data_IF_371481790671
#
_entry.id   IF_371481790671
#
_cell.length_a   1.000
_cell.length_b   1.000
_cell.length_c   1.000
_cell.angle_alpha   90.00
_cell.angle_beta   90.00
_cell.angle_gamma   90.00
#
_symmetry.space_group_name_H-M   'P 1'
#
loop_
_entity.id
_entity.type
_entity.pdbx_description
1 polymer ?
#
# COMPACT_ATOMS: atom_id res chain seq x y z
N UNK A 1 33.89 37.25 -2.09
CA UNK A 1 32.99 36.35 -3.31
C UNK A 1 33.30 36.20 -4.46
N UNK A 2 33.47 35.50 -5.06
CA UNK A 2 34.15 35.09 -6.23
C UNK A 2 33.17 34.97 -7.23
N UNK A 3 33.02 35.65 -8.47
CA UNK A 3 32.71 36.36 -9.55
C UNK A 3 32.93 36.24 -10.51
N UNK A 4 32.08 35.93 -11.69
CA UNK A 4 32.64 36.14 -13.49
C UNK A 4 32.21 34.98 -14.01
N UNK A 5 31.88 35.14 -15.51
CA UNK A 5 31.66 34.32 -16.36
C UNK A 5 32.79 33.18 -16.52
N UNK A 6 34.53 32.57 -15.92
CA UNK A 6 35.21 32.23 -15.78
C UNK A 6 34.77 30.53 -14.83
N UNK A 7 35.64 29.58 -15.32
CA UNK A 7 35.84 28.44 -15.02
C UNK A 7 36.23 28.60 -13.32
N UNK A 8 36.34 28.56 -12.32
CA UNK A 8 37.22 28.13 -11.00
C UNK A 8 37.46 26.69 -10.97
N UNK A 9 38.84 25.82 -10.29
CA UNK A 9 39.25 24.88 -10.04
C UNK A 9 40.23 24.97 -8.71
N UNK A 10 39.61 24.62 -7.79
CA UNK A 10 40.57 24.52 -6.56
C UNK A 10 40.61 23.54 -6.16
N UNK A 11 42.02 22.60 -5.71
CA UNK A 11 42.36 21.60 -5.31
C UNK A 11 43.28 22.12 -4.03
N UNK A 12 42.93 21.32 -2.85
CA UNK A 12 43.62 21.62 -1.80
C UNK A 12 44.55 20.13 -1.23
N UNK A 13 44.42 19.34 -2.05
CA UNK A 13 44.72 17.86 -1.51
C UNK A 13 43.77 17.16 -0.37
N UNK A 14 44.93 17.45 0.44
CA UNK A 14 44.70 16.74 1.68
C UNK A 14 43.99 18.12 2.68
N UNK A 15 44.68 19.05 2.19
CA UNK A 15 44.08 20.58 2.86
C UNK A 15 42.34 20.59 2.40
N UNK A 16 41.97 21.63 3.31
CA UNK A 16 40.55 22.01 3.31
C UNK A 16 40.21 23.28 2.35
N UNK A 17 39.14 23.42 1.54
CA UNK A 17 38.46 24.69 0.54
C UNK A 17 37.83 25.04 1.31
N UNK A 18 37.40 26.70 1.15
CA UNK A 18 36.22 27.26 2.31
C UNK A 18 36.21 28.73 1.42
N UNK A 19 34.86 28.95 0.72
CA UNK A 19 34.37 30.27 0.46
C UNK A 19 33.81 30.77 1.24
N UNK A 20 33.99 31.35 1.81
CA UNK A 20 33.95 32.65 2.95
C UNK A 20 32.20 33.01 2.74
N UNK A 21 31.87 33.26 1.82
CA UNK A 21 30.66 34.32 0.76
C UNK A 21 30.44 33.57 -0.07
N UNK A 22 29.42 34.31 -0.96
CA UNK A 22 28.58 33.70 -2.13
C UNK A 22 29.66 33.18 -3.46
N UNK A 23 29.80 32.51 -3.96
CA UNK A 23 30.60 32.16 -5.16
C UNK A 23 29.46 32.30 -6.55
N UNK A 24 29.38 33.21 -7.68
CA UNK A 24 28.49 33.52 -8.70
C UNK A 24 27.45 34.34 -7.95
N UNK A 25 27.24 34.95 -7.12
CA UNK A 25 26.28 35.51 -6.82
C UNK A 25 26.10 36.86 -7.48
N UNK A 26 26.78 37.61 -8.40
CA UNK A 26 26.44 38.85 -9.21
C UNK A 26 26.25 38.37 -10.97
N UNK A 27 27.51 37.56 -11.04
CA UNK A 27 27.78 36.80 -12.26
C UNK A 27 28.62 35.10 -12.20
N UNK A 28 27.29 34.36 -12.52
CA UNK A 28 27.87 33.11 -12.49
C UNK A 28 29.06 32.79 -13.51
N UNK A 29 29.86 31.58 -12.05
CA UNK A 29 30.88 30.99 -12.91
C UNK A 29 30.60 29.99 -14.19
N UNK A 30 31.25 29.97 -15.25
CA UNK A 30 30.97 28.93 -16.02
C UNK A 30 30.93 27.52 -15.44
N UNK A 31 32.00 27.41 -14.13
CA UNK A 31 32.10 26.03 -13.69
C UNK A 31 32.69 26.43 -12.81
N UNK A 32 32.39 25.11 -11.60
CA UNK A 32 33.06 24.92 -10.12
C UNK A 32 33.34 23.55 -10.32
N UNK A 33 34.80 23.40 -10.05
CA UNK A 33 35.36 22.18 -9.56
C UNK A 33 36.19 22.46 -7.86
N UNK A 34 36.07 22.10 -6.69
CA UNK A 34 36.46 22.19 -5.46
C UNK A 34 36.67 20.84 -4.94
N UNK A 35 38.29 20.70 -5.01
CA UNK A 35 38.48 19.68 -4.36
C UNK A 35 39.27 19.79 -2.97
N UNK A 36 38.85 18.98 -2.03
CA UNK A 36 40.06 18.68 -0.78
C UNK A 36 39.85 18.19 0.25
N UNK A 37 39.93 17.62 1.02
CA UNK A 37 39.78 16.91 2.32
C UNK A 37 38.64 17.77 2.96
N UNK A 38 38.33 18.61 3.22
CA UNK A 38 37.10 19.45 3.24
C UNK A 38 36.99 20.59 2.53
N UNK A 39 35.35 20.86 2.38
CA UNK A 39 35.16 21.52 1.05
C UNK A 39 33.45 22.30 2.19
N UNK A 40 34.32 23.64 2.35
CA UNK A 40 32.91 24.40 2.90
C UNK A 40 32.45 25.03 2.08
N UNK A 41 30.98 25.47 1.86
CA UNK A 41 30.45 25.88 0.61
C UNK A 41 29.40 27.00 1.25
N UNK A 42 29.07 27.99 0.97
CA UNK A 42 27.54 28.43 1.03
C UNK A 42 26.99 28.77 -0.37
N UNK A 43 26.30 29.46 -0.74
CA UNK A 43 25.72 29.87 -2.20
C UNK A 43 26.49 29.71 -3.13
N UNK A 44 26.22 28.82 -3.93
CA UNK A 44 27.26 29.26 -5.68
C UNK A 44 26.37 28.92 -6.61
N UNK A 45 26.32 29.99 -7.43
CA UNK A 45 25.77 30.09 -8.87
C UNK A 45 26.58 29.82 -9.97
N UNK A 46 26.15 28.92 -10.36
CA UNK A 46 26.79 28.91 -11.80
C UNK A 46 26.15 28.12 -12.99
N UNK A 47 26.59 28.64 -14.37
CA UNK A 47 25.80 28.26 -15.56
C UNK A 47 26.10 26.69 -16.35
N UNK A 48 27.31 26.32 -16.01
CA UNK A 48 27.39 24.88 -16.11
C UNK A 48 27.87 23.97 -14.79
N UNK A 49 28.47 22.88 -14.79
CA UNK A 49 28.82 21.77 -14.16
C UNK A 49 29.29 22.33 -12.50
N UNK A 50 28.90 22.00 -11.15
CA UNK A 50 29.26 21.94 -10.27
C UNK A 50 30.00 21.00 -9.32
N UNK A 51 31.13 20.39 -9.03
CA UNK A 51 31.79 19.32 -8.79
C UNK A 51 32.71 19.52 -7.28
N UNK A 52 32.43 18.86 -6.34
CA UNK A 52 32.85 18.81 -5.59
C UNK A 52 33.05 17.82 -4.65
N UNK A 53 34.58 17.65 -4.00
CA UNK A 53 35.38 16.55 -3.88
C UNK A 53 36.27 16.49 -2.24
N UNK A 54 35.83 15.45 -1.93
CA UNK A 54 36.10 15.65 -0.18
C UNK A 54 34.36 15.87 0.71
N UNK A 55 34.52 15.65 2.11
CA UNK A 55 33.60 15.88 2.58
C UNK A 55 33.21 17.88 2.81
N UNK A 56 31.70 17.22 2.10
CA UNK A 56 31.06 18.62 1.88
C UNK A 56 30.61 18.97 3.25
N UNK A 57 30.66 20.63 3.60
CA UNK A 57 30.35 21.11 4.62
C UNK A 57 29.13 22.24 3.78
N UNK A 58 28.15 21.97 3.76
CA UNK A 58 27.06 23.50 2.72
C UNK A 58 25.86 23.58 4.32
N UNK A 59 25.94 25.07 3.46
CA UNK A 59 25.62 25.84 4.14
C UNK A 59 24.33 26.94 3.44
N UNK A 60 24.06 27.04 1.76
CA UNK A 60 23.37 27.35 1.26
C UNK A 60 23.04 26.61 0.13
N UNK A 61 22.79 27.84 -1.10
CA UNK A 61 22.06 26.98 -2.23
C UNK A 61 22.89 26.44 -3.38
N UNK A 62 23.23 25.31 -3.98
CA UNK A 62 23.96 25.01 -4.96
C UNK A 62 23.09 25.05 -6.43
N UNK A 63 23.78 26.56 -7.45
CA UNK A 63 22.98 26.58 -8.51
C UNK A 63 23.36 25.98 -9.82
N UNK A 64 22.80 25.45 -11.03
CA UNK A 64 23.41 25.93 -12.12
C UNK A 64 22.10 26.35 -12.81
N UNK A 65 22.67 26.85 -14.17
CA UNK A 65 21.31 27.70 -14.44
C UNK A 65 21.30 27.42 -16.08
N UNK A 66 22.20 26.92 -16.36
CA UNK A 66 22.07 26.73 -17.91
C UNK A 66 22.40 25.10 -18.52
N UNK A 67 22.69 24.15 -17.68
CA UNK A 67 23.14 23.17 -17.94
C UNK A 67 24.24 22.39 -16.88
N UNK A 68 24.73 21.34 -16.64
CA UNK A 68 25.79 20.35 -16.15
C UNK A 68 24.82 19.63 -14.59
N UNK A 69 25.99 19.21 -14.62
CA UNK A 69 25.56 18.24 -13.16
C UNK A 69 26.23 19.00 -12.05
N UNK A 70 25.65 18.83 -11.06
CA UNK A 70 25.57 19.16 -9.44
C UNK A 70 26.17 17.74 -9.02
N UNK A 71 27.28 17.78 -8.46
CA UNK A 71 27.95 16.46 -7.70
C UNK A 71 28.65 16.95 -6.38
N UNK A 72 28.21 16.19 -5.36
CA UNK A 72 28.61 16.04 -4.26
C UNK A 72 29.53 14.51 -3.65
N UNK A 73 31.14 14.58 -4.26
CA UNK A 73 31.19 13.56 -4.13
C UNK A 73 31.94 12.74 -3.02
N UNK A 74 31.84 13.64 -2.07
CA UNK A 74 31.99 12.75 -0.62
C UNK A 74 31.03 12.67 0.41
N UNK A 75 31.04 12.58 1.80
CA UNK A 75 30.22 12.95 3.10
C UNK A 75 29.40 14.46 2.97
N UNK A 76 28.60 14.77 3.08
CA UNK A 76 27.69 15.85 3.03
C UNK A 76 26.87 16.01 4.64
N UNK A 77 27.63 17.36 4.81
CA UNK A 77 27.04 17.90 6.58
C UNK A 77 26.34 19.27 6.37
N UNK A 78 25.15 19.13 6.34
CA UNK A 78 24.33 20.99 6.19
C UNK A 78 24.45 20.95 7.87
N UNK A 79 24.72 22.09 7.52
CA UNK A 79 25.21 23.35 8.67
C UNK A 79 23.87 24.68 8.07
N UNK A 80 22.97 24.41 7.24
CA UNK A 80 22.04 25.55 7.16
C UNK A 80 21.04 24.83 5.87
N UNK A 81 19.73 25.34 5.69
CA UNK A 81 18.99 24.87 5.14
C UNK A 81 19.25 25.16 3.51
N UNK A 82 19.12 24.19 2.53
CA UNK A 82 19.79 24.31 1.38
C UNK A 82 19.30 23.70 -0.15
N UNK A 83 19.30 24.45 -0.78
CA UNK A 83 18.66 23.81 -2.32
C UNK A 83 19.44 23.37 -3.45
N UNK A 84 19.82 22.20 -4.06
CA UNK A 84 20.07 22.20 -5.08
C UNK A 84 19.60 22.41 -6.21
N UNK A 85 20.01 22.82 -7.36
CA UNK A 85 18.63 22.85 -8.25
C UNK A 85 19.47 22.66 -9.77
N UNK A 86 19.44 22.23 -10.56
CA UNK A 86 20.05 22.27 -12.07
C UNK A 86 19.41 23.17 -12.68
N UNK A 87 19.42 23.11 -14.06
CA UNK A 87 19.08 23.92 -14.88
C UNK A 87 17.97 23.04 -15.55
N UNK A 88 17.51 21.66 -15.04
CA UNK A 88 16.49 21.43 -15.09
C UNK A 88 16.09 20.32 -16.90
N UNK A 89 17.00 20.36 -17.59
CA UNK A 89 17.23 19.31 -18.78
C UNK A 89 18.25 17.77 -18.38
N UNK A 90 17.72 17.12 -19.80
CA UNK A 90 18.30 15.61 -19.81
C UNK A 90 19.27 15.08 -19.24
N UNK A 91 20.23 14.72 -18.27
CA UNK A 91 21.16 14.76 -17.94
C UNK A 91 21.98 15.81 -17.21
N UNK A 92 21.04 17.16 -16.70
CA UNK A 92 21.42 17.69 -15.52
C UNK A 92 21.15 17.21 -14.22
N UNK A 93 21.97 16.71 -13.96
CA UNK A 93 22.08 15.39 -12.76
C UNK A 93 22.27 15.69 -11.36
N UNK A 94 21.66 15.58 -10.21
CA UNK A 94 22.40 16.08 -9.08
C UNK A 94 22.36 14.65 -8.31
N UNK A 95 24.01 14.68 -7.79
CA UNK A 95 24.78 13.20 -7.35
C UNK A 95 24.72 13.92 -6.22
N UNK A 96 24.46 13.09 -4.95
CA UNK A 96 25.22 13.29 -3.60
C UNK A 96 25.55 11.48 -3.65
N UNK A 97 26.50 11.32 -3.54
CA UNK A 97 27.57 9.80 -3.90
C UNK A 97 28.06 8.82 -2.28
N UNK A 98 27.29 9.93 -1.41
CA UNK A 98 27.71 9.57 -0.20
C UNK A 98 26.52 9.78 0.85
N UNK A 99 26.86 9.72 2.12
CA UNK A 99 25.89 10.23 2.96
C UNK A 99 25.70 11.47 3.47
N UNK A 100 24.18 12.41 3.98
CA UNK A 100 23.99 13.19 3.53
C UNK A 100 23.12 13.46 5.41
N UNK A 101 23.42 14.54 6.02
CA UNK A 101 23.27 14.54 7.33
C UNK A 101 23.43 16.12 8.09
N UNK A 102 22.55 16.24 9.07
CA UNK A 102 22.27 17.61 9.42
C UNK A 102 20.83 17.80 9.21
N UNK A 103 20.78 18.64 10.89
CA UNK A 103 19.09 18.98 10.97
C UNK A 103 18.73 19.89 10.11
N UNK A 104 18.95 19.92 9.32
CA UNK A 104 18.38 21.78 8.10
C UNK A 104 17.62 20.72 6.93
N UNK A 105 16.68 21.66 6.32
CA UNK A 105 15.84 20.89 5.29
C UNK A 105 16.65 21.28 3.81
N UNK A 106 16.77 19.94 3.05
CA UNK A 106 17.44 19.95 1.72
C UNK A 106 16.46 19.80 1.00
N UNK A 107 16.07 20.53 -0.24
CA UNK A 107 15.42 20.70 -1.45
C UNK A 107 16.74 20.40 -2.55
N UNK A 108 16.10 19.40 -3.45
CA UNK A 108 16.60 18.98 -4.76
C UNK A 108 15.75 19.23 -5.66
N UNK A 109 16.27 19.73 -6.83
CA UNK A 109 15.55 19.57 -8.34
C UNK A 109 16.07 19.98 -9.28
N UNK A 110 16.13 18.66 -10.00
CA UNK A 110 17.00 18.12 -11.34
C UNK A 110 16.26 18.24 -12.38
N UNK A 111 14.76 18.71 -12.50
CA UNK A 111 13.83 18.90 -13.48
C UNK A 111 13.84 17.93 -14.07
N UNK A 112 14.29 17.69 -15.76
CA UNK A 112 14.23 16.23 -16.39
C UNK A 112 15.47 15.66 -16.41
N UNK A 113 16.29 16.15 -15.28
CA UNK A 113 17.71 15.14 -14.88
C UNK A 113 17.30 14.19 -13.48
N UNK A 114 18.00 13.50 -13.42
CA UNK A 114 18.70 12.46 -12.07
C UNK A 114 18.42 12.85 -11.27
N UNK A 115 18.24 12.77 -9.70
CA UNK A 115 18.72 12.88 -8.25
C UNK A 115 19.29 11.79 -7.97
N UNK A 116 20.04 11.71 -7.41
CA UNK A 116 20.52 10.06 -6.53
C UNK A 116 21.40 10.83 -5.37
N UNK A 117 20.89 10.10 -4.35
CA UNK A 117 21.29 9.68 -3.41
C UNK A 117 22.35 8.28 -2.96
N UNK A 118 23.32 8.37 -3.34
CA UNK A 118 24.67 7.39 -2.92
C UNK A 118 24.63 6.30 -1.73
N UNK A 119 24.04 7.56 -0.56
CA UNK A 119 24.83 6.84 1.14
C UNK A 119 23.40 7.03 1.47
N UNK A 120 23.17 6.85 2.57
CA UNK A 120 21.93 7.07 3.79
C UNK A 120 21.70 8.69 3.86
N UNK A 121 20.52 9.25 4.46
CA UNK A 121 20.29 10.28 4.21
C UNK A 121 19.82 10.51 5.70
N UNK A 122 20.19 11.12 6.72
CA UNK A 122 19.81 11.78 8.21
C UNK A 122 19.88 10.42 8.97
N UNK A 123 21.38 9.57 8.44
CA UNK A 123 21.56 8.14 9.15
C UNK A 123 22.20 8.76 10.95
N UNK A 124 23.16 9.51 11.02
CA UNK A 124 23.67 10.28 11.98
C UNK A 124 22.88 11.70 13.04
N UNK A 125 22.48 12.28 11.88
CA UNK A 125 21.87 13.46 12.17
C UNK A 125 20.07 13.24 10.99
N UNK A 126 19.38 13.24 11.36
CA UNK A 126 18.01 13.14 10.76
C UNK A 126 17.99 14.54 10.21
N UNK A 127 17.46 14.75 9.01
CA UNK A 127 16.99 16.19 8.12
C UNK A 127 16.22 16.62 8.80
N UNK A 128 15.49 17.88 8.79
CA UNK A 128 14.56 18.29 9.57
C UNK A 128 13.14 18.19 8.14
N UNK A 129 13.76 18.12 7.15
CA UNK A 129 12.66 17.55 5.30
C UNK A 129 13.60 17.09 5.19
N UNK A 130 13.32 16.48 3.67
CA UNK A 130 13.62 16.26 2.47
C UNK A 130 12.32 16.65 1.09
N UNK A 131 13.09 17.34 0.44
CA UNK A 131 12.39 17.15 -1.23
C UNK A 131 13.03 16.56 -2.10
N UNK A 132 13.08 15.96 -2.80
CA UNK A 132 13.93 15.82 -3.90
C UNK A 132 13.28 15.37 -5.38
N UNK A 133 13.22 16.03 -6.43
CA UNK A 133 12.80 16.21 -7.64
C UNK A 133 13.31 16.28 -8.72
N UNK A 134 13.00 15.33 -9.69
CA UNK A 134 13.73 15.00 -11.18
C UNK A 134 13.29 14.20 -11.68
N UNK A 135 13.35 13.78 -12.94
CA UNK A 135 13.07 12.55 -13.78
C UNK A 135 12.79 11.45 -13.34
N UNK A 136 14.34 10.97 -12.66
CA UNK A 136 14.08 9.74 -11.61
C UNK A 136 15.03 10.10 -10.62
N UNK A 137 13.92 9.35 -9.43
CA UNK A 137 14.73 9.95 -7.92
C UNK A 137 15.83 8.84 -7.35
N UNK A 138 16.47 8.50 -7.29
CA UNK A 138 17.30 6.92 -6.79
C UNK A 138 17.48 7.72 -4.74
N UNK A 139 17.20 6.71 -3.99
CA UNK A 139 17.19 6.91 -2.91
C UNK A 139 17.70 5.24 -2.33
N UNK A 140 17.94 5.60 -0.93
CA UNK A 140 17.88 4.53 0.02
C UNK A 140 17.55 4.78 1.05
N UNK A 141 18.18 4.36 2.28
CA UNK A 141 17.68 4.95 3.59
C UNK A 141 17.92 6.57 3.75
N UNK A 142 16.73 6.91 4.26
CA UNK A 142 16.12 8.09 4.46
C UNK A 142 15.49 8.55 5.96
N UNK A 143 16.07 9.37 6.91
CA UNK A 143 15.58 9.66 7.96
C UNK A 143 15.48 11.19 8.02
N UNK A 144 14.36 11.33 8.42
CA UNK A 144 14.21 13.00 8.79
C UNK A 144 12.95 12.86 10.08
N UNK A 145 13.10 14.12 10.46
CA UNK A 145 12.08 14.61 11.42
C UNK A 145 10.63 15.12 10.97
N UNK A 146 10.70 15.66 9.58
CA UNK A 146 9.54 16.43 8.96
C UNK A 146 9.53 15.23 8.01
N UNK A 147 8.95 15.94 6.82
CA UNK A 147 8.57 15.56 5.65
C UNK A 147 8.77 15.06 5.14
N UNK A 148 8.97 14.57 3.92
CA UNK A 148 9.58 13.65 2.60
C UNK A 148 8.35 13.40 1.51
N UNK A 149 9.52 14.56 0.66
CA UNK A 149 8.36 14.48 -0.38
C UNK A 149 9.55 13.98 -1.97
N UNK A 150 9.04 13.25 -2.75
CA UNK A 150 9.89 12.69 -3.94
C UNK A 150 8.90 12.39 -5.10
N UNK A 151 9.42 13.73 -5.99
CA UNK A 151 8.75 14.35 -7.44
C UNK A 151 9.73 13.38 -8.24
N UNK A 152 8.89 12.59 -9.43
CA UNK A 152 9.56 11.96 -10.11
C UNK A 152 9.21 10.48 -10.12
N UNK A 153 9.96 9.60 -11.00
CA UNK A 153 10.26 8.24 -11.00
C UNK A 153 11.04 8.07 -9.97
N UNK A 154 10.30 7.08 -8.68
CA UNK A 154 11.50 6.49 -7.34
C UNK A 154 12.00 5.41 -7.79
N UNK A 155 13.49 5.32 -7.31
CA UNK A 155 14.08 3.79 -7.20
C UNK A 155 14.29 3.68 -5.97
N UNK A 156 13.25 2.81 -4.93
CA UNK A 156 14.27 3.21 -3.61
C UNK A 156 14.26 1.39 -2.83
N UNK A 157 15.68 1.46 -2.46
CA UNK A 157 16.18 0.51 -1.57
C UNK A 157 16.76 0.81 -0.45
N UNK A 158 15.85 0.82 0.50
CA UNK A 158 15.94 0.98 1.74
C UNK A 158 14.64 2.19 2.58
N UNK A 159 14.87 2.05 3.36
CA UNK A 159 13.74 2.80 4.31
C UNK A 159 13.58 4.22 4.14
N UNK A 160 11.97 4.85 4.45
CA UNK A 160 11.67 6.19 4.74
C UNK A 160 11.13 6.74 5.46
N UNK A 161 11.66 6.89 6.82
CA UNK A 161 11.29 7.62 8.04
C UNK A 161 11.04 8.10 8.40
N UNK A 162 10.00 9.33 8.85
CA UNK A 162 9.63 10.31 9.68
C UNK A 162 9.53 10.15 10.85
N UNK A 163 10.68 10.45 11.88
CA UNK A 163 10.29 10.15 13.80
C UNK A 163 9.56 11.72 14.36
N UNK A 164 9.50 12.50 13.71
CA UNK A 164 8.21 13.19 14.31
C UNK A 164 7.21 13.75 13.69
N UNK A 165 6.96 13.61 12.64
CA UNK A 165 5.62 14.21 12.01
C UNK A 165 5.78 14.86 10.95
N UNK A 166 4.69 14.69 9.70
CA UNK A 166 4.68 15.36 8.39
C UNK A 166 4.88 13.43 7.41
N UNK A 167 4.35 14.11 6.47
CA UNK A 167 3.83 12.86 5.82
C UNK A 167 4.80 12.72 4.70
N UNK A 168 4.68 11.52 4.19
CA UNK A 168 5.55 10.90 3.60
C UNK A 168 4.89 10.79 1.71
N UNK A 169 5.44 10.86 1.11
CA UNK A 169 5.08 11.00 -0.74
C UNK A 169 5.96 10.85 -1.61
N UNK A 170 5.20 9.87 -2.19
CA UNK A 170 6.18 9.53 -3.56
C UNK A 170 4.71 9.97 -4.76
N UNK A 171 5.45 10.89 -5.72
CA UNK A 171 4.52 11.47 -6.33
C UNK A 171 4.49 11.11 -7.70
N UNK A 172 5.50 9.78 -8.35
CA UNK A 172 5.59 9.29 -9.32
C UNK A 172 5.71 7.59 -9.31
N UNK A 173 5.86 6.97 -10.34
CA UNK A 173 5.96 5.32 -9.91
C UNK A 173 6.88 4.84 -9.28
N UNK A 174 6.61 4.01 -8.40
CA UNK A 174 7.69 3.43 -7.63
C UNK A 174 8.37 2.18 -7.90
N UNK A 175 9.71 1.87 -8.18
CA UNK A 175 10.18 0.63 -8.72
C UNK A 175 11.40 0.26 -6.91
N UNK A 176 10.95 -0.84 -6.72
CA UNK A 176 11.97 -1.38 -5.62
C UNK A 176 12.70 -2.00 -5.97
N UNK A 177 14.04 -2.04 -5.10
CA UNK A 177 15.40 -2.43 -5.67
C UNK A 177 16.12 -2.81 -4.44
N UNK A 178 14.92 -2.99 -3.17
CA UNK A 178 15.32 -3.52 -2.07
C UNK A 178 14.05 -3.66 -1.16
N UNK A 179 14.21 -4.49 -0.57
CA UNK A 179 12.87 -4.59 0.63
C UNK A 179 13.05 -2.98 1.38
N UNK A 180 11.60 -2.53 1.79
CA UNK A 180 11.96 -1.20 2.03
C UNK A 180 10.47 -1.14 3.44
N UNK A 181 11.32 -0.44 4.42
CA UNK A 181 9.84 0.31 4.65
C UNK A 181 9.49 1.91 4.93
N UNK A 182 8.50 2.10 4.53
CA UNK A 182 7.52 3.40 4.57
C UNK A 182 7.40 3.48 6.21
N UNK A 183 7.60 4.51 6.85
CA UNK A 183 6.84 4.81 8.76
C UNK A 183 7.22 6.59 8.90
N UNK A 184 5.54 7.04 9.00
CA UNK A 184 5.94 8.16 9.36
C UNK A 184 6.09 8.38 10.69
N UNK A 185 5.89 9.37 11.52
CA UNK A 185 5.58 9.51 13.79
C UNK A 185 4.62 8.67 14.09
N UNK A 186 3.27 9.04 12.80
CA UNK A 186 2.24 8.09 13.60
C UNK A 186 0.91 8.81 13.95
N UNK A 187 1.14 10.40 14.19
CA UNK A 187 0.08 10.78 14.24
C UNK A 187 -0.94 11.22 13.04
N UNK A 188 -1.78 11.58 13.62
CA UNK A 188 -3.25 12.32 12.43
C UNK A 188 -2.49 12.75 11.62
N UNK A 189 -2.47 12.81 10.14
CA UNK A 189 -2.24 13.83 8.92
C UNK A 189 -0.78 13.45 8.97
N UNK A 190 -0.03 12.24 9.60
CA UNK A 190 1.68 11.70 9.07
C UNK A 190 0.55 10.81 8.19
N UNK A 191 0.40 11.16 6.81
CA UNK A 191 -0.06 10.17 5.70
C UNK A 191 1.12 9.52 5.04
N UNK A 192 1.35 8.65 4.63
CA UNK A 192 1.89 7.65 3.47
C UNK A 192 1.06 7.86 2.46
N UNK A 193 1.88 8.34 1.10
CA UNK A 193 1.16 8.42 -0.30
C UNK A 193 1.86 8.45 -1.23
N UNK A 194 1.52 7.24 -1.98
CA UNK A 194 2.09 6.51 -3.24
C UNK A 194 1.17 6.95 -4.31
N UNK A 195 1.25 7.87 -5.03
CA UNK A 195 0.45 8.24 -6.11
C UNK A 195 0.37 7.85 -7.16
N UNK A 196 1.06 6.21 -7.69
CA UNK A 196 1.71 5.91 -9.15
C UNK A 196 1.57 4.23 -9.00
N UNK A 197 2.39 4.12 -9.78
CA UNK A 197 2.33 2.05 -9.58
C UNK A 197 3.45 1.88 -8.46
N UNK A 198 3.81 1.03 -7.92
CA UNK A 198 4.66 0.52 -7.55
C UNK A 198 4.82 -1.07 -7.64
N UNK A 199 6.39 -1.21 -7.86
CA UNK A 199 6.52 -2.54 -8.20
C UNK A 199 8.06 -2.90 -7.91
N UNK A 200 8.22 -4.31 -8.21
CA UNK A 200 9.42 -5.04 -7.81
C UNK A 200 8.95 -5.90 -6.82
N UNK A 201 10.20 -6.80 -6.99
CA UNK A 201 10.12 -8.48 -6.17
C UNK A 201 10.80 -8.59 -4.87
N UNK A 202 10.79 -7.14 -4.16
CA UNK A 202 10.71 -6.88 -2.79
C UNK A 202 9.67 -6.97 -2.02
N UNK A 203 9.51 -6.89 -1.09
CA UNK A 203 8.92 -6.72 0.39
C UNK A 203 8.81 -5.18 0.57
N UNK A 204 7.04 -4.55 0.84
CA UNK A 204 7.06 -2.96 1.34
C UNK A 204 6.32 -3.25 2.44
N UNK A 205 6.46 -2.54 3.44
CA UNK A 205 6.05 -2.33 4.31
C UNK A 205 5.23 -0.89 4.67
N UNK A 206 4.38 -0.13 4.90
CA UNK A 206 4.39 1.43 5.36
C UNK A 206 3.33 0.94 6.39
N UNK A 207 3.64 2.00 7.63
CA UNK A 207 3.10 2.26 8.65
C UNK A 207 3.26 3.37 9.33
N UNK A 208 1.82 3.89 8.72
CA UNK A 208 1.28 5.48 9.43
C UNK A 208 0.68 5.86 10.60
N UNK A 209 0.72 4.83 11.48
CA UNK A 209 -0.57 5.00 13.22
C UNK A 209 -1.52 5.49 12.77
N UNK A 210 -1.81 6.54 12.91
CA UNK A 210 -3.04 6.97 13.03
C UNK A 210 -3.21 8.50 11.36
N UNK A 211 -2.42 8.24 10.88
CA UNK A 211 -2.53 8.90 9.03
C UNK A 211 -3.14 7.68 8.53
N UNK A 212 -2.68 8.02 7.35
CA UNK A 212 -3.81 7.62 6.36
C UNK A 212 -2.63 6.54 5.25
N UNK A 213 -2.21 5.67 4.62
CA UNK A 213 -1.58 5.17 3.60
C UNK A 213 -2.41 5.00 2.36
N UNK A 214 -1.91 5.02 1.28
CA UNK A 214 -2.74 5.48 0.05
C UNK A 214 -1.62 4.81 -1.07
N UNK A 215 -2.24 4.21 -1.83
CA UNK A 215 -1.48 3.67 -3.13
C UNK A 215 -2.55 3.98 -4.19
N UNK A 216 -2.13 4.92 -5.33
CA UNK A 216 -2.86 5.55 -5.97
C UNK A 216 -3.37 4.95 -7.33
N UNK A 217 -1.75 4.31 -7.57
CA UNK A 217 -1.95 2.97 -8.79
C UNK A 217 -1.55 1.49 -8.53
N UNK A 218 -1.70 0.65 -9.70
CA UNK A 218 -1.78 -0.49 -8.84
C UNK A 218 -0.29 -0.85 -8.52
N UNK A 219 -0.20 -2.05 -7.54
CA UNK A 219 0.75 -2.34 -6.55
C UNK A 219 1.19 -3.96 -7.51
N UNK A 220 2.48 -4.24 -7.68
CA UNK A 220 2.74 -5.41 -8.38
C UNK A 220 2.26 -5.56 -9.95
N UNK A 221 1.47 -4.74 -10.11
CA UNK A 221 1.18 -5.27 -11.53
C UNK A 221 1.80 -5.13 -13.00
N UNK A 222 3.23 -4.96 -12.66
CA UNK A 222 4.18 -5.37 -13.72
C UNK A 222 5.20 -6.40 -13.05
N UNK A 223 5.42 -6.45 -11.88
CA UNK A 223 6.36 -7.48 -11.05
C UNK A 223 5.96 -7.12 -9.80
N UNK A 224 5.34 -8.15 -9.70
CA UNK A 224 4.87 -8.50 -8.42
C UNK A 224 5.79 -8.77 -6.69
N UNK A 225 4.90 -7.78 -5.66
CA UNK A 225 5.88 -7.95 -4.85
C UNK A 225 6.00 -9.13 -4.08
N UNK A 226 7.11 -9.16 -3.13
CA UNK A 226 7.38 -10.35 -2.33
C UNK A 226 6.27 -10.36 -1.73
N UNK A 227 6.04 -9.30 -0.24
CA UNK A 227 4.58 -9.14 0.32
C UNK A 227 4.43 -7.64 0.37
N UNK A 228 3.46 -6.93 0.86
CA UNK A 228 2.66 -6.17 1.33
C UNK A 228 2.32 -6.34 2.46
N UNK A 229 2.42 -5.07 3.33
CA UNK A 229 2.15 -4.90 5.00
C UNK A 229 2.20 -3.31 4.83
N UNK A 230 0.85 -3.02 4.83
CA UNK A 230 0.14 -1.46 4.71
C UNK A 230 -0.30 -1.37 6.01
N UNK A 231 -0.19 -0.80 7.12
CA UNK A 231 -1.21 -0.24 8.68
C UNK A 231 -1.03 1.49 8.52
N UNK A 232 -2.90 2.07 8.65
CA UNK A 232 -2.66 3.34 9.41
C UNK A 232 -3.96 3.29 9.79
N UNK A 233 -4.53 4.90 10.15
CA UNK A 233 -5.77 4.66 10.29
C UNK A 233 -6.84 4.02 9.18
N UNK A 234 -6.24 4.63 7.81
CA UNK A 234 -7.18 3.95 6.35
C UNK A 234 -6.16 3.81 5.33
N UNK A 235 -6.36 2.83 5.23
CA UNK A 235 -5.39 2.05 4.19
C UNK A 235 -6.77 1.94 2.61
N UNK A 236 -6.41 2.93 1.76
CA UNK A 236 -7.13 3.16 0.36
C UNK A 236 -5.55 2.00 -0.74
N UNK A 237 -6.37 0.96 -1.15
CA UNK A 237 -6.15 0.66 -2.08
C UNK A 237 -6.40 0.09 -3.49
N UNK A 238 -6.06 0.15 -4.55
CA UNK A 238 -6.39 -0.90 -5.80
C UNK A 238 -5.94 -2.05 -5.97
N UNK A 239 -6.24 -2.56 -6.80
CA UNK A 239 -5.16 -3.68 -7.17
C UNK A 239 -4.24 -4.01 -6.88
N UNK A 240 -3.86 -5.30 -6.38
CA UNK A 240 -2.25 -5.39 -5.49
C UNK A 240 -2.27 -6.78 -5.93
N UNK A 241 -0.55 -7.10 -6.24
CA UNK A 241 -0.16 -8.67 -6.87
C UNK A 241 0.61 -8.91 -6.07
N UNK A 242 0.60 -9.63 -5.34
CA UNK A 242 1.81 -10.30 -4.80
C UNK A 242 2.49 -11.70 -4.96
N UNK A 243 4.05 -12.01 -4.40
CA UNK A 243 4.01 -13.28 -4.56
C UNK A 243 3.88 -14.16 -2.74
N UNK A 244 3.70 -13.39 -2.58
CA UNK A 244 3.85 -13.28 -0.72
C UNK A 244 2.19 -13.27 -0.25
N UNK A 245 2.48 -12.99 0.89
CA UNK A 245 1.37 -12.26 2.17
C UNK A 245 1.14 -11.01 1.73
N UNK A 246 -0.30 -10.73 2.15
CA UNK A 246 -0.58 -9.26 2.00
C UNK A 246 -1.53 -9.52 3.23
N UNK A 247 -0.58 -7.84 4.23
CA UNK A 247 -1.55 -7.55 5.48
C UNK A 247 -2.19 -6.12 5.54
N UNK A 248 -3.04 -5.73 5.38
CA UNK A 248 -3.63 -4.63 5.70
C UNK A 248 -3.94 -4.09 7.00
N UNK A 249 -3.89 -3.41 8.13
CA UNK A 249 -4.23 -3.07 9.10
C UNK A 249 -4.93 -1.73 9.50
N UNK A 250 -6.18 -1.26 10.15
CA UNK A 250 -7.05 -0.01 9.96
C UNK A 250 -8.07 -0.07 9.04
N UNK A 251 -8.86 0.90 8.84
CA UNK A 251 -9.89 0.72 7.82
C UNK A 251 -9.25 0.89 6.62
N UNK A 252 -10.15 -0.19 5.41
CA UNK A 252 -9.66 -0.40 4.68
C UNK A 252 -10.36 -0.07 3.26
N UNK A 253 -10.07 0.57 2.79
CA UNK A 253 -10.93 1.39 1.14
C UNK A 253 -10.66 0.66 0.12
N UNK A 254 -11.18 -0.62 -0.64
CA UNK A 254 -10.58 -1.23 -1.78
C UNK A 254 -11.45 -0.85 -2.92
N UNK A 255 -10.76 -0.80 -3.90
CA UNK A 255 -11.01 -0.75 -5.38
C UNK A 255 -11.08 -1.64 -6.50
N UNK A 256 -10.10 -2.58 -6.21
CA UNK A 256 -9.85 -3.44 -7.46
C UNK A 256 -9.49 -4.77 -6.57
N UNK A 257 -8.37 -5.99 -7.03
CA UNK A 257 -8.44 -7.07 -6.90
C UNK A 257 -7.41 -7.21 -5.93
N UNK A 258 -7.48 -8.14 -4.83
CA UNK A 258 -5.59 -8.56 -3.91
C UNK A 258 -5.64 -10.41 -4.48
N UNK A 259 -4.33 -9.91 -4.95
CA UNK A 259 -3.86 -11.26 -5.56
C UNK A 259 -2.78 -12.03 -5.03
N UNK A 260 -2.48 -13.05 -3.94
CA UNK A 260 -1.05 -13.88 -4.00
C UNK A 260 -1.18 -14.58 -4.64
N UNK A 261 0.59 -14.73 -5.90
CA UNK A 261 0.07 -15.72 -6.75
C UNK A 261 1.20 -17.20 -6.49
N UNK A 262 1.76 -16.67 -5.34
CA UNK A 262 2.72 -18.37 -4.69
C UNK A 262 2.13 -18.69 -3.26
N UNK A 263 2.17 -17.86 -2.53
CA UNK A 263 1.53 -18.45 -1.01
C UNK A 263 1.07 -17.37 -0.36
N UNK A 264 0.99 -17.48 0.80
CA UNK A 264 0.29 -16.47 1.89
C UNK A 264 -1.06 -16.13 1.87
N UNK A 265 -1.62 -15.97 3.16
CA UNK A 265 -2.56 -15.48 3.54
C UNK A 265 -2.93 -13.77 2.88
N UNK A 266 -4.24 -13.51 3.12
CA UNK A 266 -4.80 -11.57 2.51
C UNK A 266 -5.60 -11.79 3.60
N UNK A 267 -5.03 -10.99 4.46
CA UNK A 267 -5.65 -10.55 6.08
C UNK A 267 -6.08 -8.69 5.97
N UNK A 268 -7.18 -8.68 5.88
CA UNK A 268 -7.90 -7.45 6.30
C UNK A 268 -8.17 -7.20 7.56
N UNK A 269 -7.48 -6.48 8.82
CA UNK A 269 -7.08 -6.49 9.99
C UNK A 269 -8.45 -5.49 10.56
N UNK A 270 -9.07 -4.58 9.50
CA UNK A 270 -10.24 -3.91 10.13
C UNK A 270 -11.32 -3.58 9.53
N UNK A 271 -12.52 -2.91 9.35
CA UNK A 271 -13.76 -2.54 8.51
C UNK A 271 -13.09 -2.70 7.26
N UNK A 272 -14.23 -2.82 5.80
CA UNK A 272 -13.87 -2.73 4.52
C UNK A 272 -14.89 -2.35 3.73
N UNK A 273 -14.73 -1.30 3.29
CA UNK A 273 -15.39 -0.10 2.34
C UNK A 273 -15.08 -0.92 1.11
N UNK A 274 -15.76 -1.13 0.41
CA UNK A 274 -15.57 -1.61 -1.09
C UNK A 274 -16.29 -0.33 -2.01
N UNK A 275 -15.33 -0.10 -2.87
CA UNK A 275 -15.52 1.02 -3.44
C UNK A 275 -15.40 0.59 -5.10
N UNK A 276 -15.13 -0.31 -5.70
CA UNK A 276 -15.80 -0.96 -6.61
C UNK A 276 -15.45 -2.29 -6.59
N UNK A 277 -16.14 -3.42 -7.74
CA UNK A 277 -16.37 -4.83 -7.74
C UNK A 277 -14.67 -5.56 -7.48
N UNK A 278 -14.33 -6.35 -6.24
CA UNK A 278 -13.07 -6.62 -5.93
C UNK A 278 -13.65 -8.00 -6.35
N UNK A 279 -11.98 -8.82 -6.17
CA UNK A 279 -11.83 -10.11 -6.01
C UNK A 279 -10.39 -10.18 -5.02
N UNK A 280 -10.85 -11.38 -4.03
CA UNK A 280 -9.60 -11.50 -3.09
C UNK A 280 -9.18 -13.12 -4.12
N UNK A 281 -8.09 -13.08 -4.00
CA UNK A 281 -8.02 -14.31 -4.49
C UNK A 281 -6.00 -14.89 -3.69
N UNK A 282 -5.79 -15.96 -3.37
CA UNK A 282 -4.79 -16.51 -2.79
C UNK A 282 -4.69 -18.00 -3.55
N UNK A 283 -3.26 -18.09 -3.26
CA UNK A 283 -2.39 -19.22 -4.20
C UNK A 283 -2.78 -20.57 -3.94
N UNK A 284 -4.40 -20.59 -3.08
CA UNK A 284 -4.72 -21.45 -3.19
C UNK A 284 -4.46 -22.95 -2.18
N UNK A 285 -2.89 -22.73 -1.43
CA UNK A 285 -2.76 -24.16 -0.55
C UNK A 285 -3.77 -23.61 1.00
N UNK A 286 -3.09 -25.11 1.67
CA UNK A 286 -3.58 -25.19 2.73
C UNK A 286 -2.86 -24.07 3.48
N UNK A 287 -3.69 -22.72 4.26
CA UNK A 287 -3.18 -21.79 5.00
C UNK A 287 -2.83 -20.90 4.35
N UNK A 288 -3.24 -20.77 2.75
CA UNK A 288 -3.24 -19.47 2.14
C UNK A 288 -4.79 -18.83 2.31
N UNK A 289 -4.69 -18.65 3.68
CA UNK A 289 -5.98 -18.42 3.96
C UNK A 289 -6.55 -16.70 3.46
N UNK A 290 -8.26 -16.54 3.78
CA UNK A 290 -8.06 -14.57 2.98
C UNK A 290 -9.40 -14.87 4.55
N UNK A 291 -8.61 -13.89 5.46
CA UNK A 291 -9.61 -13.16 6.83
C UNK A 291 -9.77 -11.81 6.54
N UNK A 292 -10.83 -11.73 6.63
CA UNK A 292 -11.76 -10.56 6.76
C UNK A 292 -12.06 -10.26 7.87
N UNK A 293 -11.35 -9.17 8.98
CA UNK A 293 -11.91 -9.58 10.41
C UNK A 293 -12.91 -8.43 10.98
N UNK A 294 -13.19 -7.48 9.91
CA UNK A 294 -14.13 -6.36 10.50
C UNK A 294 -15.81 -6.54 9.45
N UNK A 295 -16.73 -5.42 9.43
CA UNK A 295 -17.73 -5.17 8.82
C UNK A 295 -17.12 -5.02 7.49
N UNK A 296 -17.61 -6.22 6.15
CA UNK A 296 -17.17 -5.85 4.91
C UNK A 296 -18.65 -4.61 4.19
N UNK A 297 -18.51 -3.72 3.75
CA UNK A 297 -20.30 -2.91 3.24
C UNK A 297 -19.42 -2.21 1.83
N UNK A 298 -20.51 -1.68 0.94
CA UNK A 298 -20.09 -1.27 -0.38
C UNK A 298 -20.95 -1.82 -0.91
N UNK A 299 -21.46 -1.32 -2.14
CA UNK A 299 -23.08 -1.43 -3.47
C UNK A 299 -22.16 -2.47 -4.24
N UNK A 300 -20.96 -3.23 -3.79
CA UNK A 300 -20.01 -4.01 -5.35
C UNK A 300 -19.75 -5.17 -4.56
N UNK A 301 -19.41 -6.11 -5.65
CA UNK A 301 -19.31 -7.28 -5.99
C UNK A 301 -18.30 -7.90 -5.20
N UNK A 302 -17.99 -8.53 -4.27
CA UNK A 302 -17.10 -9.41 -3.63
C UNK A 302 -17.15 -10.66 -3.92
N UNK A 303 -15.61 -11.51 -4.56
CA UNK A 303 -15.73 -12.57 -4.62
C UNK A 303 -13.93 -13.01 -3.68
N UNK A 304 -14.45 -13.90 -3.22
CA UNK A 304 -13.20 -14.57 -2.17
C UNK A 304 -12.99 -15.95 -2.99
N UNK A 305 -11.44 -16.38 -3.00
CA UNK A 305 -11.02 -17.76 -3.92
C UNK A 305 -9.63 -17.95 -3.11
N UNK A 306 -9.65 -18.77 -1.76
CA UNK A 306 -8.82 -18.81 -0.88
C UNK A 306 -8.34 -20.74 -1.61
N UNK A 307 -9.06 -21.05 -2.31
CA UNK A 307 -8.27 -22.93 -2.45
C UNK A 307 -8.99 -23.73 -1.68
N UNK A 308 -7.74 -24.19 -1.13
CA UNK A 308 -7.68 -25.15 0.05
C UNK A 308 -7.56 -24.20 1.03
N UNK A 309 -7.42 -23.38 1.36
CA UNK A 309 -7.21 -22.30 2.44
C UNK A 309 -9.02 -21.91 3.14
N UNK A 310 -8.63 -21.18 4.10
CA UNK A 310 -9.87 -20.87 4.78
C UNK A 310 -10.41 -19.61 4.29
N UNK A 311 -11.60 -19.25 4.01
CA UNK A 311 -12.39 -17.74 4.08
C UNK A 311 -12.83 -17.55 5.48
N UNK A 312 -12.73 -16.59 5.85
CA UNK A 312 -13.60 -15.59 7.35
C UNK A 312 -13.60 -14.49 6.96
N UNK A 313 -15.42 -13.91 7.48
CA UNK A 313 -15.52 -12.91 7.83
C UNK A 313 -16.30 -12.87 9.06
N UNK A 314 -14.94 -12.46 9.64
CA UNK A 314 -15.35 -11.95 11.39
C UNK A 314 -16.22 -10.61 12.12
N UNK A 315 -16.47 -9.45 11.12
CA UNK A 315 -17.70 -9.25 11.57
C UNK A 315 -19.17 -8.96 9.99
N UNK A 316 -20.05 -8.79 10.48
CA UNK A 316 -21.34 -8.15 9.49
C UNK A 316 -20.66 -7.69 7.86
N UNK A 317 -21.58 -8.53 6.82
CA UNK A 317 -20.96 -8.31 5.32
C UNK A 317 -21.90 -7.61 5.18
N UNK A 318 -22.31 -6.63 4.22
CA UNK A 318 -23.48 -5.70 3.65
C UNK A 318 -24.28 -5.29 4.88
N UNK A 319 -23.82 -5.24 6.16
CA UNK A 319 -25.08 -5.02 7.39
C UNK A 319 -25.08 -3.22 7.14
N UNK A 320 -24.22 -1.83 6.44
CA UNK A 320 -25.05 -0.45 6.51
C UNK A 320 -24.91 -0.11 5.06
N UNK A 321 -23.99 -1.23 4.07
CA UNK A 321 -24.95 -1.02 2.50
C UNK A 321 -24.58 -2.28 2.11
N UNK A 322 -25.46 -3.13 1.38
CA UNK A 322 -25.58 -4.37 1.25
C UNK A 322 -24.73 -4.39 -0.46
N UNK A 323 -24.63 -5.59 -0.43
CA UNK A 323 -23.27 -5.32 -1.32
C UNK A 323 -23.77 -6.17 -2.89
N UNK A 324 -23.48 -5.88 -4.22
CA UNK A 324 -23.93 -6.21 -5.12
C UNK A 324 -24.29 -7.85 -5.01
N UNK A 325 -22.94 -8.61 -4.65
CA UNK A 325 -23.21 -10.30 -4.76
C UNK A 325 -22.08 -10.18 -3.82
N UNK A 326 -22.11 -11.29 -3.07
CA UNK A 326 -20.89 -12.20 -2.30
C UNK A 326 -20.51 -13.92 -3.08
N UNK A 327 -19.19 -14.01 -3.56
CA UNK A 327 -19.35 -15.38 -3.83
C UNK A 327 -17.92 -15.51 -2.77
N UNK A 328 -18.03 -16.25 -1.64
CA UNK A 328 -16.66 -17.16 -0.97
C UNK A 328 -16.29 -18.20 -1.47
N UNK A 329 -15.20 -18.71 -1.53
CA UNK A 329 -14.77 -20.06 -1.76
C UNK A 329 -13.28 -20.17 -0.95
N UNK A 330 -13.53 -21.55 -0.56
CA UNK A 330 -12.40 -22.19 0.06
C UNK A 330 -12.51 -23.48 0.87
N UNK A 331 -11.27 -23.98 1.41
CA UNK A 331 -11.78 -25.19 2.16
C UNK A 331 -12.82 -25.65 3.30
N UNK A 332 -13.21 -24.25 3.70
CA UNK A 332 -13.85 -23.46 5.10
C UNK A 332 -14.18 -21.80 4.28
N UNK A 333 -15.93 -22.07 4.57
CA UNK A 333 -16.29 -20.45 4.76
C UNK A 333 -16.58 -20.42 6.12
N UNK A 334 -16.31 -19.40 6.56
CA UNK A 334 -16.85 -18.97 8.39
C UNK A 334 -17.45 -17.25 7.80
N UNK A 335 -19.00 -17.50 8.17
CA UNK A 335 -19.36 -15.94 7.65
C UNK A 335 -20.43 -15.92 9.20
N UNK A 336 -20.52 -15.04 9.16
CA UNK A 336 -22.11 -14.39 9.97
C UNK A 336 -23.49 -13.75 9.64
N UNK A 337 -23.35 -12.29 9.76
CA UNK A 337 -24.59 -11.86 8.69
C UNK A 337 -24.17 -11.54 7.80
N UNK A 338 -24.91 -11.96 6.48
CA UNK A 338 -24.95 -11.39 5.50
C UNK A 338 -25.82 -10.67 4.76
N UNK A 339 -26.02 -9.12 3.76
CA UNK A 339 -26.95 -8.90 3.30
C UNK A 339 -26.47 -8.55 2.05
N UNK A 340 -26.58 -8.92 1.23
CA UNK A 340 -26.52 -8.37 -0.25
C UNK A 340 -27.93 -8.24 -1.93
N UNK A 341 -27.74 -7.25 -2.20
CA UNK A 341 -28.87 -7.36 -3.03
C UNK A 341 -29.10 -8.33 -4.14
N UNK A 342 -28.18 -8.81 -4.89
CA UNK A 342 -28.11 -10.46 -5.15
C UNK A 342 -27.78 -11.34 -4.55
N UNK A 343 -27.19 -12.25 -5.65
CA UNK A 343 -26.58 -13.79 -5.38
C UNK A 343 -25.79 -14.06 -4.25
N UNK A 344 -25.68 -14.92 -3.51
CA UNK A 344 -25.18 -15.44 -2.11
C UNK A 344 -24.13 -16.89 -3.24
N UNK A 345 -22.62 -17.19 -3.09
CA UNK A 345 -22.69 -18.11 -3.55
C UNK A 345 -21.12 -18.87 -2.43
N UNK A 346 -21.59 -19.55 -1.91
CA UNK A 346 -20.42 -20.13 -0.72
C UNK A 346 -19.56 -21.31 -1.18
N UNK A 347 -18.78 -21.89 -1.14
CA UNK A 347 -18.09 -23.45 -1.82
C UNK A 347 -17.17 -23.89 -0.93
N UNK A 348 -17.27 -24.58 -0.56
CA UNK A 348 -16.11 -25.26 0.80
C UNK A 348 -17.48 -25.58 1.79
N UNK A 349 -16.39 -26.20 2.58
CA UNK A 349 -17.63 -26.30 4.00
C UNK A 349 -17.79 -24.93 4.77
N UNK A 350 -19.11 -24.74 4.99
CA UNK A 350 -19.63 -23.48 5.56
C UNK A 350 -19.75 -23.64 6.85
N UNK A 351 -19.61 -22.56 7.76
CA UNK A 351 -19.52 -22.68 9.52
C UNK A 351 -20.63 -21.22 9.25
N UNK A 352 -21.62 -21.29 9.93
CA UNK A 352 -22.96 -20.19 9.77
C UNK A 352 -23.21 -19.54 11.05
N UNK A 353 -23.01 -18.38 11.46
CA UNK A 353 -23.33 -17.72 12.58
C UNK A 353 -24.36 -16.31 12.70
N UNK A 354 -25.04 -16.56 11.54
CA UNK A 354 -26.28 -15.36 11.59
C UNK A 354 -26.99 -15.23 10.15
N UNK A 355 -27.46 -14.94 10.00
CA UNK A 355 -28.21 -14.54 8.99
C UNK A 355 -27.70 -13.89 7.35
N UNK A 356 -28.40 -14.91 6.44
CA UNK A 356 -28.08 -14.72 5.33
C UNK A 356 -29.42 -14.01 4.46
N UNK A 357 -29.22 -12.82 3.85
CA UNK A 357 -30.36 -11.98 3.10
C UNK A 357 -29.69 -11.56 1.69
N UNK A 358 -31.04 -12.03 1.15
CA UNK A 358 -30.74 -11.30 -0.58
C UNK A 358 -32.22 -10.55 -0.68
N UNK A 359 -31.97 -9.21 -0.95
CA UNK A 359 -33.18 -8.20 -1.03
C UNK A 359 -33.97 -7.85 -1.88
N UNK A 360 -32.84 -7.94 -3.44
CA UNK A 360 -33.36 -7.81 -4.71
C UNK A 360 -33.50 -8.67 -5.62
N UNK A 361 -32.57 -9.75 -5.20
CA UNK A 361 -33.08 -11.15 -6.00
C UNK A 361 -31.78 -12.20 -6.48
N UNK A 362 -31.70 -13.31 -6.97
CA UNK A 362 -30.78 -13.81 -6.88
C UNK A 362 -30.26 -14.95 -5.71
N UNK A 363 -30.41 -16.39 -6.19
CA UNK A 363 -30.07 -17.63 -5.27
C UNK A 363 -29.26 -17.53 -3.96
N UNK A 364 -29.44 -17.91 -2.93
CA UNK A 364 -28.33 -18.20 -2.44
C UNK A 364 -27.91 -19.15 -2.35
N UNK A 365 -26.99 -19.48 -2.51
CA UNK A 365 -25.94 -20.99 -2.53
C UNK A 365 -25.25 -21.29 -1.37
N UNK A 366 -25.39 -22.60 -0.92
CA UNK A 366 -24.21 -23.45 0.13
C UNK A 366 -23.95 -24.66 -0.50
N UNK A 367 -22.64 -24.33 -0.83
CA UNK A 367 -22.29 -25.39 -1.75
C UNK A 367 -21.58 -26.79 -1.42
N UNK A 368 -20.79 -26.88 0.14
CA UNK A 368 -20.76 -27.97 1.03
C UNK A 368 -21.07 -27.74 1.96
N UNK A 369 -20.94 -28.54 2.93
CA UNK A 369 -21.64 -29.32 4.59
C UNK A 369 -21.93 -28.06 4.95
N UNK A 370 -22.89 -27.94 5.55
CA UNK A 370 -23.21 -26.60 6.73
C UNK A 370 -23.23 -27.12 8.18
N UNK A 371 -22.12 -26.21 9.08
CA UNK A 371 -22.56 -26.01 10.26
C UNK A 371 -22.88 -24.88 10.64
N UNK A 372 -23.91 -25.02 11.34
CA UNK A 372 -24.85 -23.85 12.51
C UNK A 372 -23.69 -23.30 13.40
N UNK A 373 -23.10 -22.24 13.69
CA UNK A 373 -22.33 -22.10 15.16
C UNK A 373 -23.49 -20.94 15.92
N UNK A 374 -24.80 -20.62 15.31
CA UNK A 374 -25.65 -19.89 15.77
C UNK A 374 -27.11 -20.00 15.15
N UNK A 375 -27.92 -19.62 15.70
CA UNK A 375 -29.19 -19.40 14.80
C UNK A 375 -29.17 -18.72 14.10
N UNK A 376 -30.05 -19.07 12.81
CA UNK A 376 -29.98 -18.57 11.28
C UNK A 376 -30.93 -18.16 10.74
N UNK A 377 -31.47 -17.80 9.60
CA UNK A 377 -32.24 -17.38 8.78
C UNK A 377 -31.46 -17.28 7.59
N UNK A 378 -32.07 -17.62 6.32
CA UNK A 378 -31.65 -17.36 5.02
C UNK A 378 -33.36 -17.44 4.74
N UNK A 379 -32.90 -16.05 4.31
CA UNK A 379 -34.19 -15.40 3.39
C UNK A 379 -33.58 -14.82 1.83
N UNK A 380 -34.10 -15.08 0.85
CA UNK A 380 -34.15 -14.29 -0.18
C UNK A 380 -35.55 -13.33 -0.80
N UNK A 381 -35.09 -12.85 -2.02
CA UNK A 381 -36.01 -11.86 -2.03
C UNK A 381 -37.28 -12.02 -2.73
N UNK A 382 -38.02 -13.81 -2.50
CA UNK A 382 -38.78 -14.02 -2.68
C UNK A 382 -39.77 -14.24 -4.30
N UNK A 383 -38.75 -13.88 -5.39
CA UNK A 383 -39.29 -13.97 -6.44
C UNK A 383 -38.86 -15.23 -7.17
N UNK A 384 -39.32 -15.84 -8.27
CA UNK A 384 -39.35 -17.05 -8.81
C UNK A 384 -38.15 -16.93 -9.45
N UNK A 385 -37.30 -18.30 -9.09
CA UNK A 385 -35.79 -18.39 -9.19
C UNK A 385 -34.85 -17.80 -8.10
N UNK A 386 -35.65 -17.07 -6.91
CA UNK A 386 -34.53 -16.70 -5.92
C UNK A 386 -34.37 -18.11 -4.43
N UNK A 387 -34.04 -19.08 -5.08
CA UNK A 387 -33.67 -19.85 -4.67
C UNK A 387 -32.75 -20.00 -3.37
N UNK A 388 -33.07 -21.00 -2.34
CA UNK A 388 -31.93 -21.03 -1.45
C UNK A 388 -31.73 -22.88 -0.91
N UNK A 389 -30.56 -22.52 -1.72
CA UNK A 389 -30.36 -24.44 -2.17
C UNK A 389 -29.02 -24.36 -1.27
N UNK A 390 -28.87 -25.49 -0.48
CA UNK A 390 -28.14 -26.00 0.42
C UNK A 390 -27.69 -27.36 -0.42
N UNK A 391 -26.63 -27.89 -0.03
CA UNK A 391 -26.20 -29.16 -1.31
C UNK A 391 -25.75 -30.27 -0.45
N UNK A 392 -24.91 -29.86 0.71
CA UNK A 392 -24.25 -30.70 1.50
C UNK A 392 -24.88 -31.18 2.61
N UNK A 393 -24.54 -31.65 3.65
CA UNK A 393 -25.20 -32.03 4.72
C UNK A 393 -25.77 -30.56 5.60
N UNK A 394 -26.78 -30.61 6.54
CA UNK A 394 -26.52 -29.20 7.46
C UNK A 394 -26.67 -29.79 8.91
N UNK A 395 -25.84 -29.79 9.71
CA UNK A 395 -25.56 -29.94 11.61
C UNK A 395 -25.97 -28.71 12.05
N UNK A 396 -25.70 -28.85 13.45
CA UNK A 396 -25.31 -27.77 14.47
C UNK A 396 -26.80 -27.45 15.57
N UNK A 397 -26.20 -27.27 17.02
CA UNK A 397 -27.21 -27.25 17.65
C UNK A 397 -28.12 -26.56 18.38
N UNK A 398 -28.66 -25.60 16.76
CA UNK A 398 -28.88 -23.72 16.47
C UNK A 398 -30.28 -23.81 15.15
N UNK A 399 -31.29 -23.33 15.45
CA UNK A 399 -32.38 -23.14 14.89
C UNK A 399 -31.48 -22.68 13.10
N UNK A 400 -32.67 -23.30 12.54
CA UNK A 400 -32.59 -22.28 10.84
C UNK A 400 -33.97 -22.43 10.46
N UNK A 401 -34.18 -21.31 10.26
CA UNK A 401 -35.35 -20.72 9.28
C UNK A 401 -34.92 -20.42 7.75
N UNK A 402 -35.92 -20.97 6.68
CA UNK A 402 -35.29 -20.78 5.35
C UNK A 402 -36.60 -20.50 4.97
N UNK A 403 -36.53 -18.74 4.00
CA UNK A 403 -37.85 -18.32 3.58
C UNK A 403 -37.24 -18.07 1.99
N UNK A 404 -37.76 -18.73 0.49
CA UNK A 404 -37.17 -18.52 -0.53
C UNK A 404 -38.95 -17.91 -1.04
N UNK A 405 -39.87 -17.18 -0.45
CA UNK A 405 -40.66 -16.34 -0.72
C UNK A 405 -41.48 -17.90 -2.03
N UNK A 406 -41.23 -17.14 -2.91
CA UNK A 406 -41.68 -17.94 -4.90
C UNK A 406 -40.60 -18.57 -5.23
N UNK A 407 -39.62 -18.65 -4.64
CA UNK A 407 -38.41 -19.84 -4.98
C UNK A 407 -38.16 -20.82 -4.61
N UNK A 408 -37.74 -21.86 -4.39
CA UNK A 408 -37.31 -23.13 -4.26
C UNK A 408 -36.49 -23.22 -3.10
N UNK A 409 -36.46 -24.18 -1.80
CA UNK A 409 -35.85 -24.24 -1.38
C UNK A 409 -35.30 -25.93 -1.12
N UNK A 410 -34.15 -26.11 -1.12
CA UNK A 410 -33.83 -27.21 -1.23
C UNK A 410 -32.44 -27.66 -0.66
N UNK A 411 -32.30 -28.94 0.43
CA UNK A 411 -31.65 -29.44 0.96
C UNK A 411 -30.98 -31.16 0.39
N UNK A 412 -29.74 -31.13 -0.42
CA UNK A 412 -29.33 -31.97 -1.10
C UNK A 412 -28.60 -33.16 -0.15
N UNK A 413 -28.37 -32.90 1.07
CA UNK A 413 -27.65 -33.56 2.19
C UNK A 413 -28.57 -34.12 3.38
N UNK A 414 -28.27 -34.49 4.17
CA UNK A 414 -28.88 -34.90 5.63
C UNK A 414 -28.88 -34.27 6.28
N UNK A 415 -29.78 -33.76 6.68
CA UNK A 415 -29.92 -32.35 8.12
C UNK A 415 -30.42 -33.26 9.39
N UNK A 416 -29.83 -32.52 10.29
CA UNK A 416 -29.27 -33.31 11.54
C UNK A 416 -28.76 -34.21 12.17
N UNK A 417 -27.98 -34.79 10.84
CA UNK A 417 -27.36 -36.17 10.72
C UNK A 417 -26.41 -36.24 11.80
N UNK A 418 -25.63 -35.70 12.34
CA UNK A 418 -24.28 -35.64 13.33
C UNK A 418 -24.40 -34.66 14.18
N UNK A 419 -25.08 -33.88 14.42
CA UNK A 419 -26.24 -32.55 15.43
C UNK A 419 -27.37 -32.54 15.00
N UNK A 420 -28.31 -32.95 15.48
CA UNK A 420 -29.42 -32.54 15.61
C UNK A 420 -29.76 -30.91 15.49
N UNK A 421 -30.35 -30.28 14.60
CA UNK A 421 -31.03 -28.85 14.58
C UNK A 421 -31.81 -28.55 15.84
N UNK A 422 -31.53 -27.54 16.40
CA UNK A 422 -32.66 -27.19 17.87
C UNK A 422 -34.20 -27.13 16.76
N UNK A 423 -33.87 -26.59 15.79
CA UNK A 423 -35.48 -26.24 14.92
C UNK A 423 -35.18 -25.88 13.45
N UNK A 424 -35.95 -26.71 12.75
CA UNK A 424 -36.18 -26.30 10.87
C UNK A 424 -37.20 -25.68 10.57
N UNK A 425 -37.32 -24.28 9.64
CA UNK A 425 -38.44 -24.06 9.17
C UNK A 425 -37.89 -23.87 8.07
N UNK A 426 -38.84 -24.27 6.95
CA UNK A 426 -38.14 -24.13 5.37
C UNK A 426 -39.81 -23.95 4.49
N UNK A 427 -39.72 -22.86 4.33
CA UNK A 427 -40.71 -21.65 3.39
C UNK A 427 -40.20 -21.43 2.07
N UNK A 428 -41.06 -22.09 0.78
CA UNK A 428 -40.42 -21.37 -0.30
C UNK A 428 -41.72 -22.57 -1.24
N UNK A 429 -41.73 -21.88 -2.74
CA UNK A 429 -42.56 -22.19 -3.36
C UNK A 429 -42.83 -23.66 -3.66
N UNK A 430 -41.91 -23.95 -3.49
CA UNK A 430 -41.36 -26.04 -3.30
C UNK A 430 -40.14 -25.87 -2.38
N UNK A 431 -40.14 -26.91 -1.52
CA UNK A 431 -39.21 -27.25 -0.24
C UNK A 431 -38.78 -29.13 -0.66
N UNK A 432 -37.91 -29.00 -1.02
CA UNK A 432 -37.02 -30.50 -0.99
C UNK A 432 -36.18 -30.41 0.07
N UNK A 433 -36.45 -31.93 0.78
CA UNK A 433 -35.64 -32.12 2.04
C UNK A 433 -35.41 -33.72 1.86
N UNK A 434 -34.33 -33.72 1.95
CA UNK A 434 -33.86 -35.40 2.05
C UNK A 434 -33.88 -35.98 3.52
N UNK A 435 -33.26 -36.38 4.25
CA UNK A 435 -33.10 -37.28 5.30
C UNK A 435 -32.92 -36.07 6.40
N UNK A 436 -33.88 -35.92 7.47
CA UNK A 436 -34.01 -35.68 8.45
C UNK A 436 -34.38 -36.06 9.78
N UNK A 437 -33.44 -35.98 10.96
CA UNK A 437 -33.37 -36.29 11.85
C UNK A 437 -33.53 -35.67 13.10
#
# INVERSE_FOLDING_TARGET
TVNGGYALVTDAGKGAVSFGGAVGGTTALKFLSAGGATVTVGSVTTTGQQDYAGAVRLAGDLVSTTGGTIRLGGPVTLTGDSAIVSAGAAGDDIRLTSTVNGGYALVTDAGKGAVSFGGAVGGTTALKFLSAGGATVTVGSVTTTGQQDYAGAVRLAGDLVSTTGGSIRLGGPVTLTGDSAIVSAGAAGDDIRLTSTVNGGYALVTDAGKGAVSFGGAVGGTTALKFLSAGGATVTVGSVTTTGQQDYAGNVRLAGDLVSTTGGSIRLGGPVTLTGDSAIVSAGAAGDDIRLTGTVNGGYALVTDAGKGAVSFGGAVGGTTALKFLSAGGATVTVGSVTTSGQQDYAGAVRLAGDLVSTTGGTIRLGGPVTLTGDSAIVSAGAAGDDIRLTGTVNGGYALVTDAGKGAVSFGGAVGGTTALKFLSAGGATVTVGSVT
#
